data_IF_803551020549
#
_entry.id   IF_803551020549
#
_cell.length_a   1.000
_cell.length_b   1.000
_cell.length_c   1.000
_cell.angle_alpha   90.00
_cell.angle_beta   90.00
_cell.angle_gamma   90.00
#
_symmetry.space_group_name_H-M   'P 1'
#
loop_
_entity.id
_entity.type
_entity.pdbx_description
1 polymer ?
#
# COMPACT_ATOMS: atom_id res chain seq x y z
N UNK A 1 19.80 1.53 -33.09
CA UNK A 1 21.14 0.74 -32.72
C UNK A 1 20.37 -0.49 -31.67
N UNK A 2 19.58 0.07 -30.86
CA UNK A 2 18.98 -0.60 -29.28
C UNK A 2 17.64 -1.59 -30.05
N UNK A 3 17.31 -0.81 -30.83
CA UNK A 3 15.47 -1.39 -31.36
C UNK A 3 16.14 -2.94 -32.18
N UNK A 4 16.92 -3.04 -32.87
CA UNK A 4 17.48 -4.37 -33.75
C UNK A 4 17.55 -5.45 -32.58
N UNK A 5 18.44 -5.54 -31.68
CA UNK A 5 19.03 -6.34 -30.86
C UNK A 5 17.71 -7.42 -30.50
N UNK A 6 16.96 -6.78 -30.00
CA UNK A 6 15.44 -7.51 -29.34
C UNK A 6 14.49 -7.85 -29.90
N UNK A 7 14.62 -7.35 -31.37
CA UNK A 7 14.06 -8.52 -32.47
C UNK A 7 14.91 -10.08 -32.71
N UNK A 8 16.38 -9.66 -32.77
CA UNK A 8 16.65 -10.44 -33.21
C UNK A 8 16.78 -12.26 -32.54
N UNK A 9 16.39 -11.35 -31.13
CA UNK A 9 16.84 -12.38 -29.83
C UNK A 9 15.51 -13.16 -30.04
N UNK A 10 14.21 -12.64 -29.64
CA UNK A 10 13.04 -13.65 -29.66
C UNK A 10 12.44 -14.60 -30.13
N UNK A 11 13.34 -15.18 -31.41
CA UNK A 11 13.49 -16.20 -32.02
C UNK A 11 13.54 -17.33 -30.95
N UNK A 12 14.73 -17.11 -30.02
CA UNK A 12 15.19 -17.82 -28.64
C UNK A 12 14.28 -18.01 -27.69
N UNK A 13 13.67 -16.95 -27.47
CA UNK A 13 13.06 -17.31 -25.92
C UNK A 13 11.83 -17.93 -26.26
N UNK A 14 11.77 -19.27 -25.92
CA UNK A 14 11.04 -20.35 -25.53
C UNK A 14 10.36 -20.89 -24.38
N UNK A 15 9.40 -20.85 -24.24
CA UNK A 15 8.56 -20.71 -22.89
C UNK A 15 9.42 -21.97 -22.10
N UNK A 16 9.90 -22.96 -22.04
CA UNK A 16 11.31 -23.83 -21.43
C UNK A 16 12.43 -23.13 -20.91
N UNK A 17 13.19 -22.31 -21.95
CA UNK A 17 14.28 -21.33 -21.76
C UNK A 17 14.05 -20.25 -20.57
N UNK A 18 12.92 -19.94 -21.07
CA UNK A 18 12.32 -18.47 -19.86
C UNK A 18 12.10 -19.12 -18.48
N UNK A 19 11.25 -20.11 -18.22
CA UNK A 19 11.20 -21.21 -17.19
C UNK A 19 12.38 -21.44 -16.65
N UNK A 20 13.17 -21.83 -17.26
CA UNK A 20 14.74 -22.37 -17.14
C UNK A 20 15.73 -21.21 -16.35
N UNK A 21 15.44 -19.49 -16.89
CA UNK A 21 16.65 -18.87 -16.59
C UNK A 21 15.55 -18.19 -15.35
N UNK A 22 14.32 -18.36 -15.47
CA UNK A 22 13.31 -17.84 -14.10
C UNK A 22 13.79 -18.34 -12.63
N UNK A 23 14.23 -19.89 -13.21
CA UNK A 23 14.18 -20.68 -12.33
C UNK A 23 16.17 -21.12 -11.73
N UNK A 24 16.83 -20.60 -12.72
CA UNK A 24 18.37 -20.54 -12.01
C UNK A 24 18.74 -18.82 -11.41
N UNK A 25 18.01 -17.91 -11.93
CA UNK A 25 17.84 -16.94 -11.31
C UNK A 25 17.80 -16.08 -10.28
N UNK A 26 17.12 -17.66 -9.38
CA UNK A 26 16.13 -17.16 -7.96
C UNK A 26 14.85 -16.28 -8.11
N UNK A 27 14.38 -16.13 -9.52
CA UNK A 27 12.73 -15.62 -9.69
C UNK A 27 11.80 -15.96 -8.72
N UNK A 28 11.90 -17.43 -8.98
CA UNK A 28 10.61 -18.44 -8.73
C UNK A 28 10.94 -18.27 -7.08
N UNK A 29 12.18 -18.00 -6.56
CA UNK A 29 12.12 -18.08 -4.42
C UNK A 29 11.63 -15.98 -4.04
N UNK A 30 11.92 -15.48 -5.52
CA UNK A 30 11.07 -13.94 -4.91
C UNK A 30 10.16 -13.87 -5.34
N UNK A 31 8.87 -14.38 -5.74
CA UNK A 31 7.48 -14.75 -6.32
C UNK A 31 6.95 -15.55 -5.18
N UNK A 32 7.76 -16.59 -4.33
CA UNK A 32 6.70 -17.01 -3.74
C UNK A 32 6.87 -16.17 -2.48
N UNK A 33 8.10 -15.28 -2.00
CA UNK A 33 8.02 -14.77 -1.35
C UNK A 33 7.58 -13.45 -0.93
N UNK A 34 7.08 -12.59 -2.34
CA UNK A 34 6.01 -11.75 -2.64
C UNK A 34 4.82 -12.32 -2.13
N UNK A 35 4.23 -13.12 -2.59
CA UNK A 35 3.71 -13.89 -2.53
C UNK A 35 2.49 -14.21 -1.29
N UNK A 36 3.57 -14.95 -0.12
CA UNK A 36 3.48 -14.56 1.19
C UNK A 36 3.55 -13.28 1.89
N UNK A 37 4.34 -12.44 1.40
CA UNK A 37 4.13 -10.92 1.92
C UNK A 37 2.65 -10.38 1.61
N UNK A 38 2.52 -10.69 0.70
CA UNK A 38 0.52 -10.21 0.38
C UNK A 38 -0.26 -11.40 1.02
N UNK A 39 0.15 -12.24 1.12
CA UNK A 39 -0.83 -12.77 2.13
C UNK A 39 -0.99 -12.55 3.20
N UNK A 40 0.15 -12.54 3.94
CA UNK A 40 0.45 -11.82 5.76
C UNK A 40 -0.33 -10.39 5.22
N UNK A 41 -0.11 -9.02 4.80
CA UNK A 41 -0.27 -8.23 4.24
C UNK A 41 -1.49 -8.15 4.21
N UNK A 42 -2.67 -8.56 3.23
CA UNK A 42 -4.16 -9.02 3.24
C UNK A 42 -4.93 -9.20 4.66
N UNK A 43 -3.74 -10.56 5.15
CA UNK A 43 -4.51 -10.91 5.80
C UNK A 43 -4.83 -10.00 7.20
N UNK A 44 -3.82 -9.03 7.85
CA UNK A 44 -3.89 -8.10 8.47
C UNK A 44 -4.11 -6.55 8.72
N UNK A 45 -4.18 -6.36 6.91
CA UNK A 45 -4.41 -4.81 7.00
C UNK A 45 -5.67 -4.78 5.11
N UNK A 46 -5.99 -5.91 4.66
CA UNK A 46 -6.67 -6.53 4.15
C UNK A 46 -8.49 -5.71 4.38
N UNK A 47 -8.99 -5.26 3.13
CA UNK A 47 -10.29 -4.69 3.68
C UNK A 47 -11.36 -5.41 4.74
N UNK A 48 -11.30 -6.98 4.67
CA UNK A 48 -11.91 -7.04 5.88
C UNK A 48 -11.26 -7.45 6.90
N UNK A 49 -10.35 -6.96 7.19
CA UNK A 49 -9.19 -7.08 8.69
C UNK A 49 -9.68 -5.52 9.06
N UNK A 50 -10.01 -4.80 8.20
CA UNK A 50 -9.77 -2.99 8.14
C UNK A 50 -11.30 -2.80 9.12
N UNK A 51 -12.33 -3.46 8.09
CA UNK A 51 -13.58 -3.02 8.69
C UNK A 51 -13.98 -3.35 10.02
N UNK A 52 -13.65 -4.39 10.23
CA UNK A 52 -13.78 -5.03 11.60
C UNK A 52 -12.80 -4.20 12.82
N UNK A 53 -12.40 -3.41 12.86
CA UNK A 53 -10.96 -2.08 13.79
C UNK A 53 -12.00 -1.47 13.99
N UNK A 54 -12.07 -0.43 15.18
CA UNK A 54 -12.96 0.73 15.36
C UNK A 54 -11.72 1.16 17.07
N UNK A 55 -11.87 2.21 16.77
CA UNK A 55 -11.79 3.15 18.02
C UNK A 55 -10.13 3.49 18.49
N UNK A 56 -9.68 3.21 19.68
CA UNK A 56 -8.38 2.91 19.49
C UNK A 56 -7.26 1.79 18.57
N UNK A 57 -8.19 1.04 19.18
CA UNK A 57 -7.82 -0.28 17.98
C UNK A 57 -7.19 -0.16 16.57
N UNK A 58 -8.66 0.75 16.42
CA UNK A 58 -7.95 1.61 14.52
C UNK A 58 -6.74 2.42 14.41
N UNK A 59 -6.88 3.12 15.68
CA UNK A 59 -5.89 3.61 15.66
C UNK A 59 -4.17 3.79 15.62
N UNK A 60 -4.21 2.40 16.86
CA UNK A 60 -3.03 1.87 16.96
C UNK A 60 -2.19 0.79 15.84
N UNK A 61 -3.71 0.55 14.92
CA UNK A 61 -3.31 -0.79 13.84
C UNK A 61 -2.83 0.02 12.79
N UNK A 62 -3.61 1.97 12.77
CA UNK A 62 -3.23 2.14 11.02
C UNK A 62 -1.75 2.92 12.01
N UNK A 63 -1.62 3.72 12.49
CA UNK A 63 -0.91 4.91 12.52
C UNK A 63 0.25 4.52 13.87
N UNK A 64 0.95 5.35 13.74
CA UNK A 64 2.14 5.38 14.64
C UNK A 64 1.58 6.29 15.98
N UNK A 65 1.51 5.27 17.00
CA UNK A 65 0.99 5.05 18.37
C UNK A 65 2.08 5.45 19.56
N UNK A 66 3.28 4.91 18.98
CA UNK A 66 4.61 4.60 20.31
C UNK A 66 5.55 4.08 18.93
N UNK A 67 6.66 3.95 19.63
CA UNK A 67 8.11 3.06 19.47
C UNK A 67 8.09 2.01 19.05
N UNK A 68 7.71 1.52 20.23
CA UNK A 68 7.60 -0.34 20.36
C UNK A 68 6.57 -0.82 19.48
N UNK A 69 5.52 -0.11 18.53
CA UNK A 69 4.50 -0.87 18.18
C UNK A 69 5.11 -0.99 16.51
N UNK A 70 6.09 -1.73 15.99
CA UNK A 70 6.29 -2.09 14.75
C UNK A 70 5.08 -2.63 14.02
N UNK A 71 4.03 -3.07 14.35
CA UNK A 71 3.07 -3.88 13.74
C UNK A 71 1.67 -2.76 13.15
N UNK A 72 2.02 -1.24 12.98
CA UNK A 72 1.03 -0.56 12.30
C UNK A 72 1.33 -0.63 10.69
N UNK A 73 -0.15 -0.31 10.18
CA UNK A 73 0.13 0.22 8.73
C UNK A 73 1.44 0.74 8.26
N UNK A 74 1.42 2.07 8.55
CA UNK A 74 2.39 3.14 8.24
C UNK A 74 3.91 2.64 8.79
N UNK A 75 4.03 1.78 9.60
CA UNK A 75 5.41 1.61 9.96
C UNK A 75 5.72 0.03 9.06
N UNK A 76 4.83 -0.64 8.63
CA UNK A 76 4.63 -1.88 7.69
C UNK A 76 5.33 -1.59 6.06
N UNK A 77 4.40 0.19 5.66
CA UNK A 77 4.40 0.45 4.61
C UNK A 77 5.47 1.29 4.18
N UNK A 78 6.58 1.66 5.24
CA UNK A 78 7.39 2.82 5.47
C UNK A 78 9.02 1.96 5.56
N UNK A 79 8.64 1.11 6.23
CA UNK A 79 9.68 0.17 7.28
C UNK A 79 10.05 -1.22 7.27
N UNK A 80 9.30 -1.99 6.58
CA UNK A 80 9.29 -3.28 6.80
C UNK A 80 10.42 -3.66 5.55
N UNK A 81 11.36 -4.44 5.75
CA UNK A 81 12.43 -4.76 5.41
C UNK A 81 12.33 -5.08 3.88
N UNK A 82 11.47 -6.35 4.29
CA UNK A 82 11.32 -7.26 2.88
C UNK A 82 10.57 -6.20 1.87
N UNK A 83 9.35 -5.38 2.46
CA UNK A 83 8.34 -4.70 1.72
C UNK A 83 9.04 -3.56 0.75
N UNK A 84 10.12 -2.92 1.79
CA UNK A 84 10.78 -2.53 0.81
C UNK A 84 11.96 -2.81 0.29
N UNK A 85 12.45 -3.85 0.00
CA UNK A 85 13.27 -4.69 -0.86
C UNK A 85 12.54 -4.77 -1.84
N UNK A 86 11.48 -5.40 -1.99
CA UNK A 86 10.51 -6.00 -3.00
C UNK A 86 9.86 -4.46 -3.86
N UNK A 87 9.50 -3.39 -2.89
CA UNK A 87 8.67 -2.78 -3.96
C UNK A 87 8.95 -0.84 -3.37
N UNK A 88 10.03 -1.01 -2.83
CA UNK A 88 10.85 -0.03 -3.08
C UNK A 88 10.52 0.78 -1.51
N UNK A 89 11.09 1.85 -1.57
CA UNK A 89 10.95 2.63 -0.12
C UNK A 89 9.75 3.99 -0.43
N UNK A 90 9.11 4.16 0.81
CA UNK A 90 8.34 5.37 0.67
C UNK A 90 8.82 6.07 1.77
N UNK A 91 10.16 5.78 2.59
CA UNK A 91 10.73 6.32 3.66
C UNK A 91 11.01 7.43 3.25
N UNK A 92 11.13 8.75 4.44
CA UNK A 92 11.42 9.88 4.39
C UNK A 92 10.22 10.94 4.26
N UNK A 93 10.22 11.63 4.35
CA UNK A 93 9.19 13.08 4.23
C UNK A 93 8.73 12.82 6.19
N UNK A 94 8.18 13.17 6.90
CA UNK A 94 7.20 13.66 7.55
C UNK A 94 5.95 12.31 7.71
N UNK A 95 5.73 12.23 9.33
CA UNK A 95 4.64 11.41 9.28
C UNK A 95 2.97 12.32 9.00
N UNK A 96 2.97 13.05 8.93
CA UNK A 96 2.03 13.66 8.17
C UNK A 96 1.68 13.45 6.90
N UNK A 97 2.48 12.62 6.32
CA UNK A 97 1.73 11.78 4.69
C UNK A 97 0.70 11.18 5.03
N UNK A 98 0.74 10.15 6.45
CA UNK A 98 -0.36 9.51 6.35
C UNK A 98 -1.62 9.84 6.56
N UNK A 99 -1.90 11.41 7.18
CA UNK A 99 -2.93 12.46 7.41
C UNK A 99 -3.35 12.67 8.85
N UNK A 100 -2.93 11.35 9.63
CA UNK A 100 -2.90 11.42 11.00
C UNK A 100 -1.44 10.71 11.55
N UNK A 101 -1.08 11.19 12.84
CA UNK A 101 0.34 10.55 13.40
C UNK A 101 -0.23 11.12 14.87
N UNK A 102 0.53 10.36 15.91
CA UNK A 102 0.76 10.62 17.35
C UNK A 102 2.46 11.36 17.73
N UNK A 103 2.00 12.83 18.02
CA UNK A 103 2.95 13.33 18.33
C UNK A 103 3.76 12.68 19.86
N UNK A 104 4.73 12.44 19.87
CA UNK A 104 5.33 11.15 21.25
C UNK A 104 5.71 12.28 22.52
N UNK A 105 6.12 13.48 21.79
CA UNK A 105 6.44 14.20 22.73
C UNK A 105 5.61 15.22 23.97
N UNK A 106 4.68 15.23 23.11
CA UNK A 106 3.47 16.14 23.81
C UNK A 106 1.69 15.20 24.07
N UNK A 107 2.75 13.65 23.67
CA UNK A 107 1.37 12.89 23.77
C UNK A 107 -0.32 13.45 23.22
N UNK A 108 -0.24 13.83 22.18
CA UNK A 108 -1.01 14.24 20.93
C UNK A 108 -1.41 13.84 19.59
N UNK A 109 -3.06 13.26 19.78
CA UNK A 109 -2.95 13.00 18.19
C UNK A 109 -3.24 14.32 17.25
N UNK A 110 -2.83 14.57 15.81
CA UNK A 110 -2.39 15.55 14.92
C UNK A 110 -2.54 14.99 13.83
N UNK A 111 -3.34 16.26 12.78
CA UNK A 111 -3.58 15.94 11.40
C UNK A 111 -3.10 17.04 10.65
N UNK A 112 -3.37 17.41 9.60
CA UNK A 112 -2.75 18.25 9.08
C UNK A 112 -1.58 18.15 8.03
N UNK A 113 -0.68 19.26 7.74
CA UNK A 113 0.76 19.68 7.04
C UNK A 113 1.86 19.81 8.30
N UNK A 114 2.91 20.19 8.25
CA UNK A 114 3.75 20.91 8.96
C UNK A 114 3.57 22.11 9.27
N UNK A 115 3.17 22.70 8.15
CA UNK A 115 2.74 24.66 8.16
C UNK A 115 1.43 24.49 9.02
N UNK A 116 0.74 23.74 8.92
CA UNK A 116 -0.80 24.16 9.61
C UNK A 116 -1.17 22.87 10.44
N UNK A 117 -0.37 21.97 11.59
CA UNK A 117 -1.01 21.43 12.16
C UNK A 117 -2.04 21.50 12.86
N UNK A 118 -2.88 20.51 13.33
CA UNK A 118 -4.27 20.13 13.89
C UNK A 118 -3.86 19.58 15.00
N UNK A 119 -4.10 19.89 16.42
CA UNK A 119 -3.99 18.89 17.34
C UNK A 119 -5.58 18.78 17.49
N UNK A 120 -5.70 17.03 17.66
CA UNK A 120 -7.00 16.43 17.86
C UNK A 120 -7.01 15.68 19.13
N UNK A 121 -8.27 15.85 19.76
CA UNK A 121 -8.54 14.74 21.36
C UNK A 121 -8.30 13.53 19.84
N UNK A 122 -8.61 12.46 21.57
CA UNK A 122 -8.57 10.51 20.71
C UNK A 122 -9.99 10.65 19.85
N UNK A 123 -11.16 10.67 20.51
CA UNK A 123 -12.38 10.64 19.47
C UNK A 123 -12.21 11.49 18.37
N UNK A 124 -11.42 12.54 18.16
CA UNK A 124 -11.63 13.00 16.71
C UNK A 124 -10.42 12.61 15.62
N UNK A 125 -9.52 12.10 16.30
CA UNK A 125 -8.68 11.01 15.96
C UNK A 125 -9.25 9.85 15.49
N UNK A 126 -9.78 9.59 15.82
CA UNK A 126 -10.79 8.12 15.50
C UNK A 126 -11.86 8.19 14.54
N UNK A 127 -12.23 9.49 14.01
CA UNK A 127 -13.40 9.64 13.29
C UNK A 127 -12.23 9.95 12.18
N UNK A 128 -11.21 10.46 12.46
CA UNK A 128 -10.05 10.81 11.28
C UNK A 128 -9.77 9.46 10.86
N UNK A 129 -9.27 8.69 11.90
CA UNK A 129 -8.69 7.46 10.98
C UNK A 129 -9.92 6.23 10.67
N UNK A 130 -11.34 6.64 11.15
CA UNK A 130 -12.05 5.99 10.51
C UNK A 130 -12.52 6.44 9.24
N UNK A 131 -12.73 7.36 8.68
CA UNK A 131 -12.55 7.98 7.41
C UNK A 131 -11.81 7.56 6.43
N UNK A 132 -10.37 7.20 7.02
CA UNK A 132 -9.19 7.29 5.97
C UNK A 132 -9.26 5.35 6.09
N UNK A 133 -10.20 4.61 7.00
CA UNK A 133 -10.11 3.57 6.97
C UNK A 133 -11.01 3.09 5.80
N UNK A 134 -12.09 3.60 5.56
CA UNK A 134 -13.38 4.07 5.05
C UNK A 134 -12.85 3.92 3.44
N UNK A 135 -12.10 5.09 3.15
CA UNK A 135 -11.88 5.21 1.72
C UNK A 135 -10.56 4.07 1.54
N UNK A 136 -9.57 3.55 2.52
CA UNK A 136 -9.09 2.61 1.90
C UNK A 136 -10.05 1.54 1.50
N UNK A 137 -10.56 0.86 2.25
CA UNK A 137 -11.58 0.00 1.60
C UNK A 137 -12.50 0.34 0.80
N UNK A 138 -13.11 1.32 0.13
CA UNK A 138 -13.62 1.62 -0.76
C UNK A 138 -12.94 1.52 -1.78
N UNK A 139 -11.72 2.23 -2.07
CA UNK A 139 -10.76 2.03 -3.30
C UNK A 139 -10.47 0.29 -3.20
N UNK A 140 -10.31 -0.70 -2.56
CA UNK A 140 -9.89 -1.49 -2.74
C UNK A 140 -11.34 -2.35 -3.41
N UNK A 141 -12.54 -2.09 -2.77
CA UNK A 141 -13.62 -2.56 -3.54
C UNK A 141 -13.75 -1.93 -4.40
N UNK A 142 -13.48 -1.22 -5.28
CA UNK A 142 -13.63 -0.42 -6.70
C UNK A 142 -12.45 -1.82 -7.61
N UNK A 143 -11.35 -1.58 -6.49
CA UNK A 143 -9.98 -2.51 -7.13
C UNK A 143 -10.68 -4.40 -6.98
N UNK A 144 -11.36 -4.45 -6.75
CA UNK A 144 -12.04 -6.18 -6.92
C UNK A 144 -13.29 -6.16 -7.26
N UNK A 145 -13.43 -5.30 -7.98
CA UNK A 145 -14.53 -4.63 -9.14
C UNK A 145 -14.31 -5.26 -10.53
N UNK A 146 -12.95 -4.32 -10.70
CA UNK A 146 -12.54 -4.01 -12.04
C UNK A 146 -11.08 -5.17 -11.97
N UNK A 147 -11.29 -6.57 -11.85
CA UNK A 147 -10.51 -7.72 -11.87
C UNK A 147 -10.24 -7.74 -13.19
N UNK A 148 -10.43 -7.49 -14.30
CA UNK A 148 -10.31 -7.63 -15.63
C UNK A 148 -10.29 -6.62 -16.15
N UNK A 149 -9.08 -5.67 -16.27
CA UNK A 149 -8.54 -4.16 -17.24
C UNK A 149 -8.20 -4.72 -18.67
N UNK A 150 -8.64 -4.76 -19.73
CA UNK A 150 -8.28 -5.37 -20.76
C UNK A 150 -8.07 -4.08 -22.15
N UNK A 151 -9.03 -3.05 -21.87
CA UNK A 151 -9.05 -2.08 -22.77
C UNK A 151 -8.62 -0.54 -22.24
N UNK A 152 -8.52 0.29 -23.21
CA UNK A 152 -8.22 1.75 -22.85
C UNK A 152 -9.84 2.43 -21.70
N UNK A 153 -10.68 1.92 -21.93
CA UNK A 153 -12.64 2.23 -21.79
C UNK A 153 -12.27 2.04 -20.14
N UNK A 154 -11.41 0.58 -19.83
CA UNK A 154 -11.32 -0.15 -18.82
C UNK A 154 -10.90 0.95 -17.95
N UNK A 155 -9.45 1.49 -18.35
CA UNK A 155 -8.90 2.14 -17.82
C UNK A 155 -9.35 3.47 -17.26
N UNK A 156 -10.07 4.10 -18.06
CA UNK A 156 -10.48 5.21 -17.87
C UNK A 156 -12.02 5.18 -16.36
N UNK A 157 -12.73 3.95 -16.97
CA UNK A 157 -13.52 3.92 -15.88
C UNK A 157 -13.02 3.74 -14.79
N UNK A 158 -12.15 2.75 -14.10
CA UNK A 158 -11.46 2.23 -13.02
C UNK A 158 -10.55 3.72 -12.64
N UNK A 159 -10.09 4.38 -13.21
CA UNK A 159 -9.66 5.58 -12.98
C UNK A 159 -10.75 7.07 -12.18
N UNK A 160 -11.88 6.86 -13.21
CA UNK A 160 -13.02 7.62 -13.01
C UNK A 160 -13.43 7.24 -11.66
N UNK A 161 -13.89 6.21 -11.06
CA UNK A 161 -14.32 5.56 -9.73
C UNK A 161 -13.22 5.86 -8.77
N UNK A 162 -11.73 5.44 -8.93
CA UNK A 162 -11.25 5.34 -7.70
C UNK A 162 -10.54 7.47 -7.75
N UNK A 163 -10.44 8.07 -8.29
CA UNK A 163 -10.43 9.54 -8.25
C UNK A 163 -10.99 10.27 -7.06
N UNK A 164 -12.39 9.50 -7.13
CA UNK A 164 -13.48 10.53 -6.39
C UNK A 164 -12.80 9.63 -5.14
N UNK A 165 -11.91 8.92 -4.53
CA UNK A 165 -11.41 8.70 -3.01
C UNK A 165 -10.84 9.59 -2.73
N UNK A 166 -11.03 10.66 -1.49
CA UNK A 166 -10.41 11.68 -1.58
C UNK A 166 -8.58 11.52 -0.91
N UNK A 167 -8.09 10.36 -1.09
CA UNK A 167 -6.95 10.24 -0.46
C UNK A 167 -5.73 9.30 -1.74
N UNK A 168 -6.39 8.95 -3.01
CA UNK A 168 -6.46 8.26 -3.47
C UNK A 168 -4.63 8.40 -4.14
N UNK A 169 -4.11 9.80 -4.35
CA UNK A 169 -3.41 10.38 -4.85
C UNK A 169 -2.26 10.11 -3.72
N UNK A 170 -2.38 10.45 -2.63
CA UNK A 170 -1.37 9.79 -1.52
C UNK A 170 -0.26 8.66 -1.87
N UNK A 171 0.76 8.78 -1.88
CA UNK A 171 1.51 7.67 -2.47
C UNK A 171 1.89 6.37 -1.60
N UNK A 172 1.50 6.66 -0.42
CA UNK A 172 1.59 5.68 0.72
C UNK A 172 -0.01 4.70 0.33
N UNK A 173 -1.57 4.97 -0.26
CA UNK A 173 -2.01 4.66 -0.45
C UNK A 173 -1.80 3.77 -1.73
N UNK A 174 -1.22 4.50 -2.90
CA UNK A 174 -0.67 3.60 -3.73
C UNK A 174 0.01 2.31 -3.27
N UNK A 175 0.55 2.24 -2.62
CA UNK A 175 1.55 1.90 -1.75
C UNK A 175 0.77 0.67 -1.33
N UNK A 176 -0.31 0.72 -0.58
CA UNK A 176 -1.18 -0.43 0.17
C UNK A 176 -1.86 -0.80 -0.77
N UNK A 177 -2.86 -0.50 -2.12
CA UNK A 177 -2.70 -1.14 -2.86
C UNK A 177 -1.75 -2.20 -3.62
N UNK A 178 -1.20 -1.76 -4.15
CA UNK A 178 0.46 -2.39 -4.29
C UNK A 178 0.48 -3.44 -3.74
N UNK A 179 0.37 -3.63 -2.25
CA UNK A 179 0.46 -4.92 -1.70
C UNK A 179 -1.06 -5.73 -1.67
N UNK A 180 -2.05 -4.99 -1.83
CA UNK A 180 -3.11 -6.27 -2.20
C UNK A 180 -3.51 -6.53 -3.58
N UNK A 181 -2.79 -6.03 -4.57
CA UNK A 181 -3.17 -5.85 -5.65
C UNK A 181 -2.12 -6.48 -6.74
N UNK A 182 -1.54 -8.00 -7.18
CA UNK A 182 -0.36 -7.48 -7.84
C UNK A 182 -0.22 -6.92 -9.10
#
# INVERSE_FOLDING_TARGET
>A
MKRDILRHNLEFFTPAWFYTVVKEDGFGALREQDQMLRHDFNAEFGPAALKNLSGKELLTKLFYSDKENKNNLCYILERHKEIRELYGSIAGGSAYKFGLFYHKKNHQWTTGSPAKTQILTEEEAVRVAENIRDNLVEGAEILDAHTFVSSISDYELLYDELRHIPIIDNVWVLKYYQMLYP
#
